data_IF_269420155012
#
_entry.id   IF_269420155012
#
_cell.length_a   1.000
_cell.length_b   1.000
_cell.length_c   1.000
_cell.angle_alpha   90.00
_cell.angle_beta   90.00
_cell.angle_gamma   90.00
#
_symmetry.space_group_name_H-M   'P 1'
#
loop_
_entity.id
_entity.type
_entity.pdbx_description
1 polymer ?
#
# COMPACT_ATOMS: atom_id res chain seq x y z
N UNK A 1 22.50 3.98 -4.47
CA UNK A 1 21.02 3.48 -3.80
C UNK A 1 21.01 3.84 -2.41
N UNK A 2 20.19 4.36 -1.84
CA UNK A 2 20.12 5.43 -0.45
C UNK A 2 18.75 4.59 0.24
N UNK A 3 18.98 3.54 1.16
CA UNK A 3 18.18 3.39 2.44
C UNK A 3 17.73 4.54 2.91
N UNK A 4 16.70 4.72 3.00
CA UNK A 4 16.12 6.18 3.83
C UNK A 4 15.48 5.64 4.63
N UNK A 5 15.89 5.23 5.98
CA UNK A 5 16.16 5.07 7.36
C UNK A 5 15.05 6.56 7.89
N UNK A 6 13.68 6.43 8.37
CA UNK A 6 13.07 7.60 9.05
C UNK A 6 13.93 8.39 10.18
N UNK A 7 14.18 9.41 10.18
CA UNK A 7 15.46 10.34 10.83
C UNK A 7 16.77 9.96 10.87
N UNK A 8 17.01 9.50 9.42
CA UNK A 8 18.14 9.13 9.51
C UNK A 8 18.74 9.95 7.78
N UNK A 9 19.68 10.64 8.59
CA UNK A 9 20.41 11.23 7.04
C UNK A 9 21.58 10.54 6.00
N UNK A 10 20.96 10.73 4.73
CA UNK A 10 21.30 9.67 3.61
C UNK A 10 22.40 11.01 2.96
N UNK A 11 23.70 11.15 2.95
CA UNK A 11 24.43 12.23 2.43
C UNK A 11 24.84 11.58 0.62
N UNK A 12 24.94 12.29 0.14
CA UNK A 12 25.02 11.85 -1.33
C UNK A 12 25.54 13.41 -2.27
N UNK A 13 26.61 12.42 -3.30
CA UNK A 13 26.83 13.98 -4.05
C UNK A 13 26.26 14.19 -5.51
N UNK A 14 25.07 13.07 -6.05
CA UNK A 14 24.35 13.64 -6.20
C UNK A 14 23.30 14.62 -6.01
N UNK A 15 22.80 15.12 -7.19
CA UNK A 15 21.32 15.88 -6.99
C UNK A 15 20.27 15.37 -6.86
N UNK A 16 20.42 14.04 -7.21
CA UNK A 16 18.98 13.23 -7.48
C UNK A 16 19.13 11.82 -6.40
N UNK A 17 18.33 11.10 -5.81
CA UNK A 17 18.22 10.06 -5.20
C UNK A 17 17.01 9.14 -5.83
N UNK A 18 16.91 7.70 -5.75
CA UNK A 18 16.30 6.87 -5.53
C UNK A 18 15.65 6.37 -4.54
N UNK A 19 14.17 6.47 -4.23
CA UNK A 19 14.08 5.88 -2.44
C UNK A 19 13.34 4.38 -2.80
N UNK A 20 14.27 3.68 -2.72
CA UNK A 20 14.13 2.23 -2.64
C UNK A 20 13.06 1.90 -1.89
N UNK A 21 11.82 1.61 -2.04
CA UNK A 21 11.04 0.32 -2.45
C UNK A 21 10.60 -1.15 -2.68
N UNK A 22 10.59 -1.96 -1.75
CA UNK A 22 10.41 -3.33 -2.24
C UNK A 22 9.30 -3.99 -1.74
N UNK A 23 8.73 -5.16 -2.52
CA UNK A 23 7.51 -5.50 -2.25
C UNK A 23 7.95 -6.14 -0.78
N UNK A 24 9.33 -6.76 -0.10
CA UNK A 24 9.41 -6.89 0.71
C UNK A 24 9.49 -6.28 2.24
N UNK A 25 9.65 -4.39 2.13
CA UNK A 25 9.62 -3.45 2.77
C UNK A 25 8.88 -2.39 1.94
N UNK A 26 7.54 -2.37 2.06
CA UNK A 26 6.69 -1.27 0.93
C UNK A 26 6.77 0.09 1.80
N UNK A 27 6.60 1.34 1.61
CA UNK A 27 6.36 2.14 1.98
C UNK A 27 4.73 1.93 2.20
N UNK A 28 4.36 2.33 3.80
CA UNK A 28 3.10 2.41 4.16
C UNK A 28 2.12 3.18 3.11
N UNK A 29 0.87 2.86 3.16
CA UNK A 29 -0.06 3.87 3.12
C UNK A 29 -0.16 5.33 3.51
N UNK A 30 -0.31 6.61 3.35
CA UNK A 30 -0.48 7.43 4.09
C UNK A 30 0.34 8.74 3.03
N UNK A 31 1.10 9.83 3.93
CA UNK A 31 1.63 10.95 3.56
C UNK A 31 2.82 10.70 4.20
N UNK A 32 3.78 10.55 3.43
CA UNK A 32 5.36 10.79 3.87
C UNK A 32 6.41 12.50 3.65
N UNK A 33 6.99 12.29 4.43
CA UNK A 33 7.52 13.91 4.51
C UNK A 33 8.91 13.67 3.87
N UNK A 34 9.82 14.36 2.86
CA UNK A 34 11.09 14.18 2.91
C UNK A 34 11.94 15.61 2.94
N UNK A 35 12.73 15.71 3.41
CA UNK A 35 13.55 16.79 3.70
C UNK A 35 14.98 17.25 2.99
N UNK A 36 15.08 18.19 2.16
CA UNK A 36 16.80 18.26 1.64
C UNK A 36 17.42 19.79 2.71
N UNK A 37 18.65 19.42 2.61
CA UNK A 37 19.59 20.05 2.81
C UNK A 37 20.59 20.05 1.70
N UNK A 38 21.27 21.05 1.28
CA UNK A 38 22.38 20.98 0.20
C UNK A 38 23.41 21.96 1.29
N UNK A 39 24.92 20.98 0.82
CA UNK A 39 26.23 21.71 1.52
C UNK A 39 26.98 22.10 -0.01
N UNK A 40 27.48 23.61 0.00
CA UNK A 40 28.52 24.10 -0.91
C UNK A 40 30.36 23.53 -0.75
N UNK A 41 30.78 23.41 -1.39
CA UNK A 41 32.49 23.30 -0.96
C UNK A 41 32.98 24.18 -0.17
N UNK A 42 32.64 25.11 0.06
CA UNK A 42 33.12 26.28 1.50
C UNK A 42 31.83 25.54 2.61
N UNK A 43 31.59 24.72 2.98
CA UNK A 43 30.90 24.30 3.88
C UNK A 43 29.65 24.51 4.18
N UNK A 44 28.94 25.48 3.41
CA UNK A 44 27.91 26.38 3.90
C UNK A 44 26.63 25.14 3.75
N UNK A 45 25.70 25.09 4.89
CA UNK A 45 24.35 24.59 4.71
C UNK A 45 23.39 25.19 4.19
N UNK A 46 22.40 25.06 3.41
CA UNK A 46 21.01 26.17 2.85
C UNK A 46 20.36 25.53 4.40
N UNK A 47 19.12 27.16 4.33
CA UNK A 47 17.48 26.36 4.81
C UNK A 47 17.29 24.60 4.17
N UNK A 48 16.85 24.12 5.08
CA UNK A 48 15.80 23.10 4.60
C UNK A 48 14.61 23.14 3.76
N UNK A 49 14.54 22.62 2.46
CA UNK A 49 12.87 22.33 1.77
C UNK A 49 12.97 20.93 2.36
N UNK A 50 11.24 21.04 1.99
CA UNK A 50 10.20 20.18 2.18
C UNK A 50 9.28 19.62 1.62
N UNK A 51 8.79 18.33 1.09
CA UNK A 51 8.22 17.77 0.12
C UNK A 51 7.29 17.13 0.85
N UNK A 52 5.88 16.19 0.43
CA UNK A 52 5.16 15.22 0.99
C UNK A 52 4.82 14.79 -0.27
N UNK A 53 4.97 13.45 -0.11
CA UNK A 53 4.69 12.38 -1.22
C UNK A 53 3.63 11.36 -0.52
N UNK A 54 2.39 11.51 -1.33
CA UNK A 54 1.42 10.40 -0.95
C UNK A 54 1.43 8.95 -1.20
N UNK A 55 1.43 8.01 -0.51
CA UNK A 55 0.86 6.42 -1.32
C UNK A 55 0.28 5.90 -0.83
N UNK A 56 -0.61 5.80 -2.13
CA UNK A 56 -1.98 5.78 -2.58
C UNK A 56 -2.46 4.04 -2.39
N UNK A 57 -3.34 3.86 -2.31
CA UNK A 57 -3.99 2.38 -2.86
C UNK A 57 -4.67 2.67 -4.33
N UNK A 58 -4.86 2.11 -5.35
CA UNK A 58 -5.60 2.77 -6.45
C UNK A 58 -6.04 1.53 -7.13
N UNK A 59 -5.61 0.25 -6.29
CA UNK A 59 -6.60 -1.18 -6.85
C UNK A 59 -7.71 -1.54 -6.31
N UNK A 60 -8.47 -2.09 -7.00
CA UNK A 60 -9.86 -2.68 -6.35
C UNK A 60 -9.43 -4.18 -5.67
N UNK A 61 -10.24 -4.41 -4.73
CA UNK A 61 -10.43 -5.47 -3.84
C UNK A 61 -10.54 -6.73 -5.00
N UNK A 62 -10.56 -8.13 -4.91
CA UNK A 62 -10.72 -9.10 -5.68
C UNK A 62 -11.55 -9.76 -4.54
N UNK A 63 -13.19 -10.12 -5.08
CA UNK A 63 -13.87 -11.30 -4.81
C UNK A 63 -13.05 -12.07 -4.68
N UNK A 64 -13.69 -13.40 -3.86
CA UNK A 64 -13.51 -14.48 -3.85
C UNK A 64 -14.41 -15.41 -2.78
N UNK A 65 -15.20 -15.96 -3.65
CA UNK A 65 -16.96 -16.57 -3.32
C UNK A 65 -16.43 -18.24 -3.41
N UNK A 66 -16.60 -18.87 -2.26
CA UNK A 66 -16.71 -20.31 -2.01
C UNK A 66 -17.89 -20.85 -1.59
N UNK A 67 -18.84 -21.95 -1.79
CA UNK A 67 -19.96 -22.58 -1.88
C UNK A 67 -20.08 -23.53 -2.05
N UNK A 68 -20.24 -24.60 -1.34
CA UNK A 68 -21.16 -26.02 -1.56
C UNK A 68 -21.71 -26.37 -2.79
N UNK A 69 -21.50 -26.95 -3.46
CA UNK A 69 -21.95 -27.42 -5.51
C UNK A 69 -23.32 -27.81 -5.25
N UNK A 70 -23.88 -28.52 -4.00
CA UNK A 70 -25.20 -28.73 -3.54
C UNK A 70 -25.38 -28.61 -2.50
N UNK A 71 -26.70 -28.84 -2.06
CA UNK A 71 -27.37 -28.28 -0.61
C UNK A 71 -28.63 -29.30 -0.52
N UNK A 72 -28.74 -30.11 0.30
CA UNK A 72 -29.97 -30.87 0.88
C UNK A 72 -31.10 -29.87 0.44
N UNK A 73 -32.45 -30.13 0.48
CA UNK A 73 -33.52 -29.82 0.31
C UNK A 73 -33.88 -29.30 2.34
N UNK A 74 -34.49 -28.55 2.50
CA UNK A 74 -34.59 -27.24 3.26
C UNK A 74 -33.54 -27.51 4.78
N UNK A 75 -31.84 -27.66 3.70
CA UNK A 75 -31.09 -27.36 4.73
C UNK A 75 -30.43 -26.16 4.30
N UNK A 76 -30.02 -25.88 5.88
CA UNK A 76 -29.06 -24.27 5.27
C UNK A 76 -27.54 -24.82 4.80
N UNK A 77 -27.00 -23.55 4.69
CA UNK A 77 -25.60 -23.95 3.57
C UNK A 77 -25.07 -22.29 4.16
N UNK A 78 -23.50 -22.38 4.22
CA UNK A 78 -22.97 -21.25 4.37
C UNK A 78 -22.09 -20.73 3.16
N UNK A 79 -22.05 -19.26 2.78
CA UNK A 79 -21.55 -18.61 1.41
C UNK A 79 -19.87 -18.32 2.54
N UNK A 80 -18.49 -18.53 1.97
CA UNK A 80 -17.78 -17.60 2.23
C UNK A 80 -16.93 -17.23 1.43
N UNK A 81 -16.28 -15.93 1.88
CA UNK A 81 -16.33 -14.90 1.03
C UNK A 81 -14.54 -14.76 1.55
N UNK A 82 -13.93 -15.10 2.71
CA UNK A 82 -12.86 -15.29 3.45
C UNK A 82 -11.69 -14.84 2.62
N UNK A 83 -11.71 -15.44 1.91
CA UNK A 83 -10.69 -15.34 0.67
C UNK A 83 -10.25 -14.36 -0.17
N UNK A 84 -11.43 -13.58 0.16
CA UNK A 84 -11.21 -12.42 -1.03
C UNK A 84 -9.90 -11.29 -0.31
N UNK A 85 -9.13 -10.47 -0.99
CA UNK A 85 -8.23 -9.73 -0.53
C UNK A 85 -8.27 -8.55 -1.44
N UNK A 86 -7.09 -7.67 -1.03
CA UNK A 86 -6.69 -6.72 -1.90
C UNK A 86 -5.23 -6.71 -1.90
N UNK A 87 -4.72 -6.44 -3.55
CA UNK A 87 -3.38 -6.63 -3.83
C UNK A 87 -2.99 -5.10 -3.50
N UNK A 88 -3.34 -3.95 -3.56
CA UNK A 88 -3.18 -2.26 -3.95
C UNK A 88 -2.66 -2.29 -2.38
N UNK A 89 -2.67 -3.19 -0.99
CA UNK A 89 -2.48 -2.82 0.36
C UNK A 89 -3.15 -2.26 0.70
N UNK A 90 -4.40 -1.79 0.50
CA UNK A 90 -5.49 -1.66 1.29
C UNK A 90 -6.35 -3.23 1.99
N UNK A 91 -7.52 -3.24 2.87
CA UNK A 91 -7.59 -3.95 3.50
C UNK A 91 -9.58 -4.34 2.68
N UNK A 92 -9.96 -5.84 2.67
CA UNK A 92 -11.75 -5.93 2.88
C UNK A 92 -11.68 -5.22 3.79
N UNK A 93 -12.71 -4.17 3.83
CA UNK A 93 -13.57 -3.35 5.37
C UNK A 93 -15.47 -4.29 5.26
N UNK A 94 -16.07 -4.10 3.86
CA UNK A 94 -17.09 -4.95 3.92
C UNK A 94 -17.06 -5.82 2.74
N UNK A 95 -18.36 -6.29 2.70
CA UNK A 95 -19.34 -8.19 1.93
C UNK A 95 -20.26 -7.07 1.46
N UNK A 96 -20.93 -7.31 0.27
CA UNK A 96 -22.25 -7.04 -0.33
C UNK A 96 -22.71 -8.20 -0.97
N UNK A 97 -23.72 -8.94 -0.07
CA UNK A 97 -24.38 -10.47 -0.63
C UNK A 97 -25.46 -9.94 -1.83
N UNK A 98 -25.57 -11.08 -2.90
CA UNK A 98 -26.85 -10.71 -3.62
C UNK A 98 -27.10 -12.18 -4.06
N UNK A 99 -28.49 -12.48 -3.53
CA UNK A 99 -28.81 -13.63 -4.27
C UNK A 99 -29.53 -13.78 -5.65
N UNK A 100 -29.20 -13.85 -6.47
CA UNK A 100 -29.59 -13.81 -8.24
C UNK A 100 -30.73 -14.49 -8.32
N UNK A 101 -31.22 -15.48 -7.46
CA UNK A 101 -32.03 -16.30 -8.38
C UNK A 101 -31.88 -17.45 -9.07
N UNK A 102 -32.28 -18.88 -9.81
CA UNK A 102 -31.76 -19.35 -10.18
C UNK A 102 -32.29 -18.45 -11.54
N UNK A 103 -31.04 -19.02 -12.33
CA UNK A 103 -30.96 -18.76 -13.89
C UNK A 103 -32.20 -18.62 -14.89
#
# INVERSE_FOLDING_TARGET
>A
MADFIINTEVKTDTPTVEVTISPSNPLPLGRHSFRLVVVDDSGNSSIPDEVVVIVADSQNPTAVLSAPRSVGFGSSFNLDGTRSFDAGGGRVVSYLWTYLGQP
#
